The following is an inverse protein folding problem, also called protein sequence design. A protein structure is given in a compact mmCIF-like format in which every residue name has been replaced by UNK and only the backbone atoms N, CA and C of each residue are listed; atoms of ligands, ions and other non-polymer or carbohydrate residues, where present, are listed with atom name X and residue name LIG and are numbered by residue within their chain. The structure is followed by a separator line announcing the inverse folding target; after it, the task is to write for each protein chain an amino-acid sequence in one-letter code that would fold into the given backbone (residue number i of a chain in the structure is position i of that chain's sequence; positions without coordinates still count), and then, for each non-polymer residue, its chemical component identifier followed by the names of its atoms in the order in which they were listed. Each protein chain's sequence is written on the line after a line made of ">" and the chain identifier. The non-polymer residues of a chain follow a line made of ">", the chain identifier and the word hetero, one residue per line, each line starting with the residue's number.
data_IF_286369706436
#
_entry.id   IF_286369706436
#
_cell.length_a   1.000
_cell.length_b   1.000
_cell.length_c   1.000
_cell.angle_alpha   90.00
_cell.angle_beta   90.00
_cell.angle_gamma   90.00
#
_symmetry.space_group_name_H-M   'P 1'
#
loop_
_entity.id
_entity.type
_entity.pdbx_description
1 polymer ?
#
# COMPACT_ATOMS: atom_id res chain seq x y z
N UNK A 1 -18.15 14.87 -8.24
CA UNK A 1 -18.76 16.59 -8.44
C UNK A 1 -20.11 16.60 -8.99
N UNK A 2 -20.95 15.80 -9.55
CA UNK A 2 -22.14 16.06 -10.38
C UNK A 2 -23.29 15.82 -8.95
N UNK A 3 -23.21 14.93 -8.25
CA UNK A 3 -23.77 14.77 -7.05
C UNK A 3 -23.93 16.65 -5.79
N UNK A 4 -22.22 16.67 -5.65
CA UNK A 4 -22.05 17.78 -5.15
C UNK A 4 -22.29 19.28 -6.07
N UNK A 5 -22.86 19.12 -6.87
CA UNK A 5 -23.31 20.55 -7.30
C UNK A 5 -25.15 20.52 -7.48
N UNK A 6 -25.46 19.43 -7.51
CA UNK A 6 -27.39 19.38 -7.28
C UNK A 6 -26.81 19.27 -5.55
N UNK A 7 -26.25 19.84 -4.48
CA UNK A 7 -26.55 19.56 -2.88
C UNK A 7 -25.10 20.51 -2.47
N UNK A 8 -25.60 21.56 -3.11
CA UNK A 8 -24.46 22.58 -2.28
C UNK A 8 -24.16 23.38 -1.32
N UNK A 9 -25.25 22.75 -0.51
CA UNK A 9 -25.24 23.41 1.23
C UNK A 9 -24.78 21.64 2.17
N UNK A 10 -24.58 20.63 1.34
CA UNK A 10 -24.20 19.58 1.71
C UNK A 10 -22.40 19.64 1.55
N UNK A 11 -21.75 19.27 2.73
CA UNK A 11 -20.09 19.47 2.70
C UNK A 11 -19.61 17.61 2.59
N UNK A 12 -18.87 17.26 1.62
CA UNK A 12 -18.48 16.05 1.18
C UNK A 12 -16.94 15.72 1.20
N UNK A 13 -16.53 14.57 1.59
CA UNK A 13 -15.45 14.40 2.14
C UNK A 13 -15.02 12.73 1.24
N UNK A 14 -14.23 12.48 -0.03
CA UNK A 14 -14.11 11.63 -0.76
C UNK A 14 -12.71 10.86 -0.50
N UNK A 15 -12.90 9.69 -0.04
CA UNK A 15 -11.90 9.36 0.13
C UNK A 15 -10.84 8.85 -1.11
N UNK A 16 -9.78 8.92 -0.81
CA UNK A 16 -9.04 8.48 -2.56
C UNK A 16 -9.03 9.13 -3.76
N UNK A 17 -10.20 10.46 -3.32
CA UNK A 17 -10.85 11.20 -4.44
C UNK A 17 -9.32 12.07 -4.69
N UNK A 18 -9.51 12.75 -6.48
CA UNK A 18 -8.35 13.63 -7.03
C UNK A 18 -9.05 14.97 -7.36
N UNK A 19 -10.48 15.04 -7.19
CA UNK A 19 -11.17 16.03 -7.64
C UNK A 19 -12.18 16.89 -6.51
N UNK A 20 -11.54 17.80 -6.11
CA UNK A 20 -12.04 18.71 -4.91
C UNK A 20 -12.64 20.30 -5.86
N UNK A 21 -14.29 20.68 -5.01
CA UNK A 21 -15.01 22.14 -4.37
C UNK A 21 -14.83 22.56 -3.92
N UNK A 22 -15.67 24.05 -4.09
CA UNK A 22 -16.09 24.23 -2.87
C UNK A 22 -16.51 23.41 -1.73
N UNK A 23 -17.30 22.28 -1.74
CA UNK A 23 -17.67 21.50 -0.99
C UNK A 23 -17.64 20.44 -0.44
N UNK A 24 -16.35 20.15 -1.43
CA UNK A 24 -15.94 18.71 -1.79
C UNK A 24 -14.10 18.59 -0.85
N UNK A 25 -14.00 18.00 -0.11
CA UNK A 25 -12.60 17.82 -0.16
C UNK A 25 -12.54 16.06 -0.26
N UNK A 26 -10.93 16.16 -0.41
CA UNK A 26 -10.36 14.41 -0.97
C UNK A 26 -9.38 14.01 0.67
N UNK A 27 -9.45 13.16 0.69
CA UNK A 27 -8.16 12.51 1.56
C UNK A 27 -7.84 11.45 1.57
N UNK A 28 -6.75 10.66 1.29
CA UNK A 28 -5.99 9.31 0.97
C UNK A 28 -4.91 9.40 2.08
N UNK A 29 -4.31 7.78 2.30
CA UNK A 29 -3.57 8.03 3.19
C UNK A 29 -2.03 7.34 2.35
N UNK A 30 -0.87 7.84 2.62
CA UNK A 30 0.57 7.16 2.26
C UNK A 30 0.46 5.69 2.45
N UNK A 31 0.02 5.15 1.41
CA UNK A 31 0.02 3.45 2.05
C UNK A 31 1.21 2.98 1.54
N UNK A 32 1.59 3.34 0.53
CA UNK A 32 3.41 3.22 0.08
C UNK A 32 3.99 3.34 1.54
N UNK A 33 4.12 3.61 2.08
CA UNK A 33 4.99 3.69 3.11
C UNK A 33 5.16 2.71 3.93
N UNK A 34 4.17 1.74 4.27
CA UNK A 34 3.87 0.21 5.17
C UNK A 34 3.90 -0.58 3.84
N UNK A 35 3.65 -0.32 2.21
CA UNK A 35 4.26 -1.32 1.43
C UNK A 35 5.82 -1.16 1.30
N UNK A 36 6.63 -0.28 1.93
CA UNK A 36 8.01 -0.13 2.14
C UNK A 36 8.42 -1.77 2.93
N UNK A 37 7.88 -1.14 4.31
CA UNK A 37 7.86 -1.92 5.48
C UNK A 37 7.34 -3.68 4.66
N UNK A 38 6.63 -3.77 4.28
CA UNK A 38 5.82 -5.23 3.61
C UNK A 38 6.73 -5.57 2.98
N UNK A 39 7.46 -5.43 2.09
CA UNK A 39 8.58 -5.26 1.12
C UNK A 39 9.78 -5.48 1.34
N UNK A 40 9.90 -5.23 2.62
CA UNK A 40 11.76 -5.12 3.26
C UNK A 40 11.14 -6.76 3.75
N UNK A 41 9.93 -7.28 4.75
CA UNK A 41 9.73 -8.24 5.13
C UNK A 41 9.87 -9.21 4.21
N UNK A 42 8.90 -9.21 2.78
CA UNK A 42 8.92 -10.06 2.36
C UNK A 42 10.21 -10.38 1.81
N UNK A 43 11.12 -9.64 1.12
CA UNK A 43 12.81 -9.69 0.98
C UNK A 43 13.86 -10.80 1.85
N UNK A 44 12.90 -10.48 3.02
CA UNK A 44 13.98 -11.12 4.25
C UNK A 44 13.22 -12.83 3.82
N UNK A 45 11.76 -12.99 4.17
CA UNK A 45 10.98 -14.34 4.46
C UNK A 45 11.56 -14.79 3.30
N UNK A 46 10.63 -14.40 1.93
CA UNK A 46 10.81 -15.13 0.67
C UNK A 46 11.78 -16.34 0.26
N UNK A 47 11.38 -17.60 0.47
CA UNK A 47 12.55 -18.83 -0.11
C UNK A 47 12.27 -18.66 -1.14
N UNK A 48 11.26 -18.79 -1.87
CA UNK A 48 11.17 -18.88 -3.58
C UNK A 48 11.75 -17.52 -4.41
N UNK A 49 11.96 -16.85 -3.69
CA UNK A 49 12.49 -15.18 -4.33
C UNK A 49 11.09 -14.69 -5.29
N UNK A 50 10.09 -15.16 -4.96
CA UNK A 50 8.51 -14.84 -5.86
C UNK A 50 7.84 -14.31 -5.18
N UNK A 51 7.86 -12.90 -5.03
CA UNK A 51 6.35 -12.68 -4.71
C UNK A 51 5.44 -12.49 -5.38
N UNK A 52 4.00 -13.01 -4.79
CA UNK A 52 2.70 -12.73 -5.83
C UNK A 52 1.82 -11.45 -5.62
N UNK A 53 1.38 -10.08 -6.24
CA UNK A 53 0.89 -8.95 -6.11
C UNK A 53 -0.35 -8.84 -6.86
N UNK A 54 -1.55 -8.91 -5.90
CA UNK A 54 -2.86 -8.70 -6.59
C UNK A 54 -3.12 -7.10 -6.50
N UNK A 55 -2.99 -6.27 -7.89
CA UNK A 55 -3.98 -5.21 -7.91
C UNK A 55 -5.03 -4.63 -8.74
N UNK A 56 -5.78 -3.76 -7.65
CA UNK A 56 -6.77 -3.33 -7.96
C UNK A 56 -7.37 -3.04 -9.55
N UNK A 57 -6.78 -1.42 -9.57
CA UNK A 57 -6.21 -0.90 -10.71
C UNK A 57 -5.25 -0.08 -10.89
N UNK A 58 -4.75 0.33 -12.74
CA UNK A 58 -3.43 0.93 -13.09
C UNK A 58 -3.71 2.39 -12.56
N UNK A 59 -4.18 2.47 -11.27
CA UNK A 59 -3.75 4.16 -10.95
C UNK A 59 -2.52 4.09 -9.68
N UNK A 60 -2.24 5.37 -10.20
CA UNK A 60 -0.69 5.78 -9.28
C UNK A 60 -0.99 5.39 -7.57
N UNK A 61 -1.90 5.23 -7.36
CA UNK A 61 -2.04 5.08 -5.86
C UNK A 61 -1.61 3.29 -5.67
N UNK A 62 -1.60 2.61 -6.64
CA UNK A 62 -1.42 1.15 -6.62
C UNK A 62 0.04 1.11 -7.05
N UNK A 63 0.04 1.96 -8.39
CA UNK A 63 1.17 1.50 -9.23
C UNK A 63 2.38 1.94 -7.87
N UNK A 64 2.38 3.03 -7.17
CA UNK A 64 3.59 3.69 -6.21
C UNK A 64 3.48 2.75 -5.16
N UNK A 65 2.47 2.75 -4.33
CA UNK A 65 2.64 1.06 -3.67
C UNK A 65 3.34 -0.36 -4.28
N UNK A 66 2.98 -0.59 -5.49
CA UNK A 66 4.02 -1.60 -5.61
C UNK A 66 5.47 -1.24 -6.07
N UNK A 67 5.69 -0.25 -6.47
CA UNK A 67 6.72 -0.21 -6.63
C UNK A 67 7.62 0.44 -5.45
N UNK A 68 7.24 0.99 -4.02
CA UNK A 68 7.66 1.02 -2.89
C UNK A 68 7.90 -0.37 -2.44
N UNK A 69 6.97 -1.40 -2.73
CA UNK A 69 7.02 -2.64 -1.97
C UNK A 69 8.30 -3.54 -2.81
N UNK A 70 8.44 -3.27 -4.38
CA UNK A 70 9.49 -3.97 -4.63
C UNK A 70 10.91 -3.31 -4.41
N UNK A 71 11.25 -2.00 -4.25
CA UNK A 71 12.40 -1.50 -3.90
C UNK A 71 12.79 -2.22 -2.66
N UNK A 72 11.63 -1.88 -1.61
CA UNK A 72 12.59 -2.70 -0.77
C UNK A 72 12.72 -4.34 -0.40
N UNK A 73 12.05 -4.91 -0.91
CA UNK A 73 12.16 -6.28 -1.18
C UNK A 73 13.36 -6.55 -2.12
N UNK A 74 13.98 -5.65 -3.39
CA UNK A 74 14.83 -5.67 -3.86
C UNK A 74 16.19 -5.62 -3.37
N UNK A 75 16.17 -4.16 -2.50
CA UNK A 75 17.04 -3.58 -1.64
C UNK A 75 17.71 -5.04 -0.57
N UNK A 76 17.26 -5.87 0.03
CA UNK A 76 17.41 -6.87 0.73
C UNK A 76 17.55 -8.21 0.49
N UNK A 77 17.06 -8.33 -1.12
CA UNK A 77 17.48 -9.48 -1.75
C UNK A 77 17.28 -9.21 -3.27
N UNK A 78 18.14 -8.86 -3.66
CA UNK A 78 18.37 -8.59 -5.59
C UNK A 78 17.65 -9.84 -6.23
N UNK A 79 17.94 -11.08 -6.08
CA UNK A 79 17.29 -11.82 -6.57
C UNK A 79 15.85 -12.09 -6.57
N UNK A 80 14.93 -10.77 -5.97
CA UNK A 80 13.41 -11.51 -5.78
C UNK A 80 12.71 -10.67 -7.01
N UNK A 81 11.58 -11.54 -7.61
CA UNK A 81 10.79 -11.46 -8.39
C UNK A 81 9.34 -10.99 -7.94
N UNK A 82 8.61 -10.19 -8.58
CA UNK A 82 7.37 -9.82 -8.78
C UNK A 82 6.71 -10.44 -9.89
N UNK A 83 5.17 -10.99 -9.08
CA UNK A 83 4.45 -11.64 -10.16
C UNK A 83 2.98 -10.57 -10.08
N UNK A 84 2.21 -9.78 -10.88
CA UNK A 84 1.57 -9.01 -10.44
C UNK A 84 0.58 -9.14 -11.23
N UNK A 85 -0.88 -9.43 -11.32
CA UNK A 85 -2.02 -9.43 -11.41
C UNK A 85 -3.38 -8.93 -10.96
N UNK A 86 -3.71 -7.72 -12.60
CA UNK A 86 -4.57 -6.66 -12.39
C UNK A 86 -5.87 -7.70 -12.33
N UNK A 87 -6.89 -7.61 -11.05
CA UNK A 87 -8.32 -7.85 -10.96
C UNK A 87 -9.14 -7.11 -11.76
N UNK A 88 -9.09 -5.41 -12.07
CA UNK A 88 -9.99 -4.52 -12.46
C UNK A 88 -11.10 -4.55 -11.52
N UNK A 89 -11.09 -4.64 -10.38
CA UNK A 89 -11.63 -4.63 -8.88
C UNK A 89 -11.45 -4.37 -7.89
N UNK A 90 -12.02 -3.62 -6.87
CA UNK A 90 -11.64 -3.47 -5.28
C UNK A 90 -11.95 -4.23 -4.48
N UNK A 91 -13.06 -4.64 -5.28
CA UNK A 91 -14.06 -5.92 -3.92
C UNK A 91 -14.65 -7.10 -5.32
N UNK A 92 -14.46 -8.24 -5.11
CA UNK A 92 -14.42 -9.67 -5.38
C UNK A 92 -13.53 -10.42 -4.95
N UNK A 93 -14.45 -11.06 -4.16
CA UNK A 93 -13.81 -12.30 -3.36
C UNK A 93 -13.26 -13.93 -4.51
N UNK A 94 -13.99 -13.71 -5.49
CA UNK A 94 -13.82 -14.76 -6.13
C UNK A 94 -12.75 -14.54 -7.18
N UNK A 95 -12.70 -13.41 -7.76
CA UNK A 95 -11.45 -12.89 -8.65
C UNK A 95 -10.19 -12.65 -7.79
N UNK A 96 -10.20 -12.13 -6.68
CA UNK A 96 -9.02 -12.32 -5.42
C UNK A 96 -8.19 -13.52 -5.54
N UNK A 97 -9.05 -14.15 -5.23
CA UNK A 97 -8.89 -15.68 -4.98
C UNK A 97 -8.11 -16.54 -5.90
N UNK A 98 -9.27 -16.53 -7.37
CA UNK A 98 -8.36 -16.88 -7.93
C UNK A 98 -6.99 -16.73 -8.82
N UNK A 99 -6.64 -14.86 -8.52
CA UNK A 99 -5.36 -14.42 -8.75
C UNK A 99 -4.44 -15.10 -7.90
N UNK A 100 -4.71 -14.80 -6.59
CA UNK A 100 -4.25 -15.25 -5.33
C UNK A 100 -3.58 -17.05 -5.64
N UNK A 101 -4.45 -17.83 -5.92
CA UNK A 101 -4.28 -18.97 -6.63
C UNK A 101 -3.33 -19.20 -7.80
N UNK A 102 -3.46 -18.36 -9.07
CA UNK A 102 -2.58 -18.36 -9.88
C UNK A 102 -0.99 -17.75 -9.26
N UNK A 103 -1.12 -16.94 -8.81
CA UNK A 103 0.44 -16.49 -8.35
C UNK A 103 0.54 -17.66 -7.37
N UNK A 104 0.42 -18.24 -6.56
CA UNK A 104 0.92 -19.89 -5.96
C UNK A 104 1.95 -20.59 -6.65
N UNK A 105 0.30 -20.74 -7.61
CA UNK A 105 1.07 -22.30 -8.71
C UNK A 105 1.80 -21.43 -9.21
N UNK A 106 2.50 -20.56 -9.84
CA UNK A 106 3.51 -19.80 -10.78
C UNK A 106 4.62 -19.68 -9.29
N UNK A 107 4.69 -20.37 -8.14
CA UNK A 107 5.72 -20.09 -7.27
C UNK A 107 5.79 -18.75 -6.32
N UNK A 108 5.24 -18.58 -6.00
CA UNK A 108 4.68 -17.15 -5.00
C UNK A 108 4.93 -17.92 -3.92
N UNK A 109 5.33 -17.16 -2.98
CA UNK A 109 5.34 -18.05 -1.44
C UNK A 109 5.01 -16.51 -0.55
N UNK A 110 4.65 -15.58 -0.90
CA UNK A 110 4.45 -14.64 -0.41
C UNK A 110 2.99 -14.02 -1.21
N UNK A 111 1.72 -13.71 -0.97
CA UNK A 111 1.22 -13.05 -1.62
C UNK A 111 0.96 -11.62 -0.88
N UNK A 112 0.73 -10.37 -1.98
CA UNK A 112 -0.14 -9.32 -1.31
C UNK A 112 -1.11 -8.97 -2.07
N UNK A 113 -1.75 -8.38 -1.78
CA UNK A 113 -3.02 -7.39 -2.33
C UNK A 113 -2.88 -5.99 -2.24
N UNK A 114 -3.38 -5.38 -2.83
CA UNK A 114 -4.13 -3.95 -2.94
C UNK A 114 -5.57 -3.85 -3.92
N UNK A 115 -6.27 -4.75 -2.80
CA UNK A 115 -8.35 -5.24 -3.11
C UNK A 115 -8.89 -5.35 -1.54
N UNK A 116 -9.93 -5.46 -1.76
CA UNK A 116 -10.57 -4.77 -0.06
C UNK A 116 -11.29 -6.58 0.51
N UNK A 117 -11.22 -7.73 0.16
CA UNK A 117 -11.22 -8.67 0.49
C UNK A 117 -10.21 -9.39 1.50
N UNK A 118 -10.22 -10.21 1.73
CA UNK A 118 -9.52 -11.42 2.65
C UNK A 118 -9.27 -12.55 1.76
N UNK A 119 -9.91 -13.01 0.79
CA UNK A 119 -9.72 -13.75 -0.05
C UNK A 119 -8.39 -14.27 -0.64
N UNK A 120 -7.38 -13.21 -0.69
CA UNK A 120 -5.95 -13.61 -0.77
C UNK A 120 -5.53 -14.35 0.44
N UNK A 121 -5.60 -13.67 1.40
CA UNK A 121 -5.06 -13.99 2.58
C UNK A 121 -5.66 -15.39 2.62
N UNK A 122 -6.76 -15.73 3.04
CA UNK A 122 -7.30 -17.08 3.00
C UNK A 122 -6.93 -18.35 2.40
N UNK A 123 -6.69 -17.81 0.56
CA UNK A 123 -5.83 -18.59 -0.07
C UNK A 123 -4.33 -19.10 -0.10
N UNK A 124 -3.78 -18.15 0.51
CA UNK A 124 -2.19 -18.19 1.17
C UNK A 124 -2.35 -19.27 2.38
N UNK A 125 -3.52 -19.12 3.17
CA UNK A 125 -3.69 -19.84 4.18
C UNK A 125 -3.94 -21.22 3.94
N UNK A 126 -4.68 -21.58 3.17
CA UNK A 126 -5.02 -22.82 2.62
C UNK A 126 -3.29 -23.50 1.95
N UNK A 127 -2.90 -22.61 1.21
CA UNK A 127 -1.98 -23.08 0.19
C UNK A 127 -0.25 -23.80 1.59
N UNK A 128 -0.31 -22.95 2.38
CA UNK A 128 0.91 -23.11 3.44
C UNK A 128 1.73 -21.86 2.85
N UNK A 129 1.56 -20.65 2.36
CA UNK A 129 2.27 -19.47 2.10
C UNK A 129 2.24 -18.43 2.90
N UNK A 130 2.90 -17.50 3.11
CA UNK A 130 2.61 -16.11 3.70
C UNK A 130 1.63 -15.32 3.28
N UNK A 131 1.21 -14.22 3.97
CA UNK A 131 0.18 -12.97 3.17
C UNK A 131 0.18 -11.53 4.18
N UNK A 132 0.58 -10.75 3.54
CA UNK A 132 0.11 -9.24 4.22
C UNK A 132 -1.63 -8.86 3.87
N UNK A 133 -2.02 -8.05 4.83
CA UNK A 133 -3.67 -7.57 4.75
C UNK A 133 -3.10 -6.12 4.15
N UNK A 134 -4.64 -5.97 4.00
CA UNK A 134 -4.94 -4.74 2.89
C UNK A 134 -5.93 -4.02 3.74
N UNK A 135 -5.94 -2.62 4.47
CA UNK A 135 -6.70 -1.73 4.84
C UNK A 135 -7.04 -2.15 6.19
N UNK A 136 -6.99 -3.35 6.74
CA UNK A 136 -7.29 -3.68 8.19
C UNK A 136 -6.28 -4.71 8.39
N UNK A 137 -6.59 -5.67 10.11
CA UNK A 137 -5.98 -6.54 10.05
C UNK A 137 -6.81 -7.89 10.06
N UNK A 138 -5.94 -8.36 9.11
CA UNK A 138 -6.76 -9.87 8.01
C UNK A 138 -6.21 -11.09 9.26
N UNK A 139 -5.38 -10.91 10.29
CA UNK A 139 -4.77 -11.94 10.98
C UNK A 139 -6.13 -13.02 11.41
N UNK A 140 -7.40 -12.83 11.50
CA UNK A 140 -8.26 -13.54 11.86
C UNK A 140 -8.90 -14.42 10.97
N UNK A 141 -8.59 -13.86 9.62
CA UNK A 141 -9.15 -15.00 8.49
C UNK A 141 -7.72 -16.20 8.05
N UNK A 142 -6.71 -15.99 8.23
CA UNK A 142 -5.46 -16.37 7.86
C UNK A 142 -3.98 -16.46 9.22
N UNK A 143 -4.25 -17.00 10.44
CA UNK A 143 -3.42 -16.88 11.27
C UNK A 143 -1.88 -17.25 11.30
N UNK A 144 -1.95 -18.76 10.24
CA UNK A 144 -1.03 -19.15 9.74
C UNK A 144 -0.31 -18.63 9.02
N UNK A 145 -0.58 -17.70 8.47
CA UNK A 145 -0.09 -16.84 7.06
C UNK A 145 -0.10 -15.59 6.82
N UNK A 146 -0.54 -14.91 7.67
CA UNK A 146 -0.81 -13.57 8.28
C UNK A 146 0.48 -12.60 8.48
N UNK A 147 1.03 -12.03 8.63
CA UNK A 147 2.72 -11.30 8.67
C UNK A 147 2.36 -10.17 8.98
N UNK A 148 1.82 -9.03 8.76
CA UNK A 148 0.46 -8.34 9.25
C UNK A 148 0.13 -7.12 8.34
N UNK A 149 0.02 -6.08 8.34
CA UNK A 149 -0.97 -5.17 7.04
C UNK A 149 -0.60 -3.90 7.71
N UNK A 150 -1.32 -3.50 6.01
CA UNK A 150 -1.08 -1.77 6.77
C UNK A 150 -3.05 -1.31 6.91
N UNK A 151 -2.94 -0.72 7.89
CA UNK A 151 -4.21 -0.46 8.57
C UNK A 151 -4.25 1.19 8.16
N UNK A 152 -5.79 1.48 7.67
CA UNK A 152 -6.20 2.76 7.08
C UNK A 152 -7.09 3.57 8.89
N UNK A 153 -6.28 4.25 9.32
CA UNK A 153 -7.14 4.82 10.64
C UNK A 153 -7.64 6.21 9.90
N UNK A 154 -8.82 5.82 9.49
CA UNK A 154 -10.18 7.13 9.40
C UNK A 154 -10.41 8.29 10.06
N UNK A 155 -10.43 7.18 11.79
CA UNK A 155 -11.44 7.59 12.92
C UNK A 155 -11.04 9.38 13.14
N UNK A 156 -10.04 9.52 13.67
CA UNK A 156 -8.97 11.25 14.10
C UNK A 156 -9.55 12.19 12.85
N UNK A 157 -9.32 11.74 11.79
CA UNK A 157 -9.44 12.59 10.86
C UNK A 157 -11.09 12.73 10.53
N UNK A 158 -11.79 12.10 10.25
CA UNK A 158 -13.55 11.98 10.72
C UNK A 158 -13.77 12.88 11.89
N UNK A 159 -13.29 12.37 13.42
CA UNK A 159 -13.73 13.64 13.90
C UNK A 159 -13.30 14.97 13.77
N UNK A 160 -11.91 15.23 13.28
CA UNK A 160 -11.46 16.46 12.63
C UNK A 160 -12.59 17.11 12.28
N UNK A 161 -12.97 16.42 10.89
CA UNK A 161 -13.79 16.91 9.83
C UNK A 161 -15.29 17.41 10.38
N UNK A 162 -15.81 16.67 11.04
CA UNK A 162 -16.90 16.40 11.83
C UNK A 162 -17.12 18.21 12.86
N UNK A 163 -16.04 18.19 13.79
CA UNK A 163 -15.69 19.25 14.50
C UNK A 163 -15.83 20.96 13.81
N UNK A 164 -14.83 20.38 12.28
CA UNK A 164 -14.68 21.73 11.80
C UNK A 164 -16.29 22.03 11.47
N UNK A 165 -17.54 21.21 10.53
CA UNK A 165 -18.20 21.47 10.21
C UNK A 165 -19.63 22.12 11.65
N UNK A 166 -18.90 21.09 12.93
CA UNK A 166 -19.78 22.15 13.91
C UNK A 166 -19.28 23.80 14.79
N UNK A 167 -18.19 23.69 14.30
CA UNK A 167 -17.42 24.98 14.59
C UNK A 167 -17.57 25.90 13.47
N UNK A 168 -18.06 25.51 12.53
CA UNK A 168 -18.31 26.62 10.76
C UNK A 168 -16.76 26.72 10.68
N UNK A 169 -15.93 25.84 10.74
CA UNK A 169 -14.39 26.26 10.03
C UNK A 169 -14.38 25.48 9.17
N UNK A 170 -15.16 24.60 8.72
CA UNK A 170 -14.60 23.39 7.38
C UNK A 170 -14.64 24.18 6.41
N UNK A 171 -13.66 23.86 5.35
CA UNK A 171 -13.48 24.35 4.17
C UNK A 171 -12.64 23.15 3.21
N UNK A 172 -13.24 23.16 2.15
CA UNK A 172 -12.58 21.74 1.05
C UNK A 172 -10.82 22.14 1.33
N UNK A 173 -10.24 20.80 1.26
CA UNK A 173 -9.26 20.66 1.57
C UNK A 173 -8.65 19.42 0.89
N UNK A 174 -7.59 18.88 0.75
CA UNK A 174 -6.69 17.89 0.19
C UNK A 174 -5.91 17.36 1.50
N UNK A 175 -6.40 16.69 2.12
CA UNK A 175 -5.38 15.48 3.20
C UNK A 175 -5.07 14.39 2.27
N UNK A 176 -3.56 14.16 2.34
CA UNK A 176 -2.71 13.22 2.05
C UNK A 176 -1.67 12.82 3.00
N UNK A 177 -2.26 12.15 4.39
CA UNK A 177 -1.22 11.90 5.31
C UNK A 177 -0.47 10.08 5.69
N UNK A 178 0.42 10.09 6.38
CA UNK A 178 0.86 8.88 6.56
C UNK A 178 0.97 8.12 7.77
N UNK A 179 2.35 7.45 8.12
CA UNK A 179 2.48 7.10 9.37
C UNK A 179 2.76 8.32 10.50
N UNK A 180 3.55 9.27 9.73
CA UNK A 180 3.79 10.66 10.82
C UNK A 180 2.47 11.10 11.42
N UNK A 181 1.61 10.87 10.91
CA UNK A 181 0.23 11.52 10.99
C UNK A 181 -1.00 10.27 12.32
N UNK A 182 -0.49 9.36 11.52
CA UNK A 182 -1.32 7.75 12.53
C UNK A 182 -2.36 7.74 11.59
N UNK A 183 -2.44 8.42 10.31
CA UNK A 183 -3.45 7.49 9.11
C UNK A 183 -2.98 6.30 8.61
N UNK A 184 -2.49 6.38 8.53
CA UNK A 184 -1.55 4.87 8.13
C UNK A 184 -0.60 4.18 9.40
N UNK A 185 -0.82 2.93 9.52
CA UNK A 185 -0.15 2.13 10.86
C UNK A 185 -0.10 0.56 10.04
N UNK A 186 1.28 0.32 10.76
CA UNK A 186 0.69 -1.40 10.56
C UNK A 186 0.38 -2.24 11.57
N UNK A 187 0.04 -3.27 11.31
CA UNK A 187 -0.95 -4.09 12.24
C UNK A 187 0.16 -4.71 12.94
N UNK A 188 -0.33 -5.23 14.32
CA UNK A 188 0.65 -6.06 14.58
C UNK A 188 1.40 -7.09 13.80
N UNK A 189 2.63 -7.33 14.34
CA UNK A 189 3.56 -8.54 13.69
C UNK A 189 2.97 -9.54 14.20
N UNK A 190 3.09 -10.90 13.31
CA UNK A 190 2.77 -12.15 14.04
C UNK A 190 4.02 -12.69 14.16
N UNK A 191 4.05 -12.52 15.46
CA UNK A 191 5.31 -13.07 16.01
C UNK A 191 6.34 -14.42 16.08
N UNK A 192 5.07 -15.70 15.82
CA UNK A 192 4.59 -16.73 15.66
C UNK A 192 5.56 -17.50 14.37
N UNK A 193 5.22 -15.98 13.35
CA UNK A 193 5.93 -16.29 12.16
C UNK A 193 7.06 -15.89 11.61
N UNK A 194 7.94 -15.05 12.31
CA UNK A 194 8.46 -13.60 12.18
C UNK A 194 9.24 -13.67 13.58
N UNK A 195 10.66 -13.60 13.21
CA UNK A 195 11.84 -13.73 14.25
C UNK A 195 11.68 -12.28 14.80
N UNK A 196 11.85 -11.95 16.06
CA UNK A 196 11.66 -10.56 16.92
C UNK A 196 13.05 -9.52 16.25
N UNK A 197 13.92 -10.46 15.68
CA UNK A 197 15.00 -9.44 14.86
C UNK A 197 14.41 -8.40 13.77
N UNK A 198 13.57 -9.41 13.51
CA UNK A 198 12.67 -9.07 11.48
C UNK A 198 11.80 -8.34 11.98
N UNK A 199 11.40 -8.15 13.32
CA UNK A 199 10.25 -7.45 13.94
C UNK A 199 10.86 -6.20 13.69
N UNK A 200 12.05 -6.48 14.71
CA UNK A 200 12.56 -5.07 15.54
C UNK A 200 13.38 -4.21 14.16
N UNK A 201 13.67 -4.79 13.59
CA UNK A 201 14.35 -3.85 12.25
C UNK A 201 12.85 -3.69 11.30
N UNK A 202 11.90 -4.35 11.23
CA UNK A 202 10.04 -3.30 11.04
C UNK A 202 10.16 -2.25 11.68
N UNK A 203 9.70 -1.72 12.78
CA UNK A 203 9.43 -1.39 13.85
C UNK A 203 10.37 0.05 13.87
N UNK A 204 12.14 -0.18 13.81
CA UNK A 204 12.90 0.64 13.24
C UNK A 204 12.63 1.24 12.01
N UNK A 205 11.97 1.00 10.73
CA UNK A 205 11.67 1.35 9.72
C UNK A 205 10.42 2.40 9.67
N UNK A 206 9.45 1.84 10.49
CA UNK A 206 7.82 2.53 11.10
C UNK A 206 8.50 4.31 11.84
N UNK A 207 9.55 3.91 12.89
CA UNK A 207 9.88 4.88 13.14
C UNK A 207 10.94 6.21 12.07
N UNK A 208 11.39 5.28 11.16
CA UNK A 208 12.23 6.08 10.55
C UNK A 208 11.41 6.90 9.11
N UNK A 209 9.93 6.39 9.16
CA UNK A 209 9.33 6.83 8.28
C UNK A 209 8.36 7.92 9.36
N UNK A 210 7.95 7.96 10.66
CA UNK A 210 7.20 8.77 11.10
C UNK A 210 8.17 10.15 10.97
N UNK A 211 9.56 10.01 11.91
CA UNK A 211 10.41 10.74 12.17
C UNK A 211 11.29 11.65 10.92
N UNK A 212 10.46 11.18 9.09
CA UNK A 212 11.22 11.73 8.46
C UNK A 212 12.55 11.01 8.17
N UNK A 213 13.37 10.53 8.64
CA UNK A 213 14.92 9.83 7.96
C UNK A 213 14.92 8.72 7.26
N UNK A 214 13.51 8.31 6.80
CA UNK A 214 13.51 7.07 5.82
C UNK A 214 12.11 7.62 4.77
N UNK A 215 12.61 7.22 3.54
CA UNK A 215 11.51 7.67 2.87
C UNK A 215 12.01 6.71 1.66
N UNK A 216 10.54 6.01 1.24
CA UNK A 216 10.41 5.01 0.40
C UNK A 216 11.09 5.20 -1.36
N UNK A 217 10.65 6.16 -1.51
CA UNK A 217 11.07 6.83 -2.49
C UNK A 217 12.28 7.52 -2.60
N UNK A 218 13.66 7.27 -1.56
CA UNK A 218 15.29 7.95 -1.65
C UNK A 218 15.67 7.45 -2.90
N UNK A 219 15.97 8.30 -4.03
CA UNK A 219 16.97 7.76 -4.65
C UNK A 219 18.13 7.14 -4.23
N UNK A 220 19.19 6.71 -5.67
CA UNK A 220 19.02 6.43 -6.76
C UNK A 220 17.63 5.44 -7.53
N UNK A 221 16.83 6.58 -7.68
CA UNK A 221 15.55 5.14 -8.78
C UNK A 221 15.71 5.39 -10.13
N UNK A 222 15.32 4.40 -10.73
CA UNK A 222 15.44 4.46 -12.42
C UNK A 222 14.15 3.35 -12.98
N UNK A 223 13.51 3.77 -13.63
CA UNK A 223 12.07 3.61 -14.05
C UNK A 223 12.84 2.36 -15.16
N UNK A 224 11.74 1.51 -15.64
CA UNK A 224 11.59 0.10 -16.44
C UNK A 224 12.58 0.61 -17.62
N UNK A 225 12.93 1.99 -18.15
CA UNK A 225 13.51 2.30 -19.37
C UNK A 225 14.74 2.26 -19.51
N UNK A 226 15.52 2.27 -17.98
CA UNK A 226 16.75 2.37 -16.96
C UNK A 226 17.03 3.98 -17.08
N UNK A 227 15.85 5.01 -17.06
CA UNK A 227 15.78 6.17 -16.83
C UNK A 227 15.98 6.45 -15.47
N UNK A 228 16.74 7.94 -15.14
CA UNK A 228 16.89 8.36 -14.09
C UNK A 228 15.38 9.14 -13.29
N UNK A 229 14.99 8.54 -12.83
CA UNK A 229 13.70 9.01 -12.02
C UNK A 229 13.61 9.78 -10.79
N UNK A 230 14.26 9.35 -9.88
CA UNK A 230 14.94 10.67 -8.49
C UNK A 230 16.51 9.95 -8.34
N UNK A 231 16.96 11.18 -8.29
CA UNK A 231 18.66 11.20 -8.48
C UNK A 231 19.09 10.87 -6.50
N UNK A 232 20.24 10.44 -7.08
CA UNK A 232 21.34 9.74 -5.57
C UNK A 232 20.63 10.79 -4.50
N UNK A 233 20.21 10.33 -3.41
CA UNK A 233 19.86 11.39 -2.07
C UNK A 233 19.00 12.08 -2.44
N UNK A 234 18.29 12.18 -3.19
CA UNK A 234 16.96 12.77 -3.15
C UNK A 234 16.03 11.86 -3.14
N UNK A 235 14.81 12.96 -2.74
CA UNK A 235 13.16 11.85 -2.61
C UNK A 235 11.72 12.77 -3.72
N UNK A 236 11.80 11.57 -3.73
CA UNK A 236 10.52 11.80 -4.46
C UNK A 236 9.45 12.73 -4.31
N UNK A 237 9.40 13.91 -5.00
CA UNK A 237 8.48 14.50 -5.08
C UNK A 237 6.79 14.10 -4.92
N UNK A 238 5.72 14.83 -4.47
CA UNK A 238 5.18 14.68 -3.43
C UNK A 238 3.86 14.57 -4.92
N UNK A 239 4.01 15.82 -5.68
CA UNK A 239 3.51 15.48 -7.43
C UNK A 239 3.93 14.70 -8.38
N UNK A 240 4.80 14.04 -7.95
CA UNK A 240 5.73 12.84 -9.01
C UNK A 240 4.92 11.85 -8.35
N UNK A 241 4.59 11.33 -7.25
CA UNK A 241 4.20 10.21 -6.59
C UNK A 241 2.66 10.25 -6.82
N UNK A 242 2.05 11.57 -6.77
CA UNK A 242 0.49 11.30 -7.63
C UNK A 242 0.39 11.18 -8.32
N UNK A 243 1.03 11.46 -9.51
CA UNK A 243 1.44 11.17 -10.83
C UNK A 243 1.91 10.04 -10.93
N UNK A 244 2.21 8.74 -10.38
CA UNK A 244 3.49 7.87 -10.51
C UNK A 244 2.34 7.23 -11.48
N UNK A 245 3.16 6.90 -13.04
CA UNK A 245 2.47 6.02 -14.07
C UNK A 245 3.37 4.93 -14.51
N UNK A 246 4.27 4.52 -14.14
CA UNK A 246 5.50 3.61 -14.28
C UNK A 246 5.97 2.77 -13.60
N UNK A 247 6.46 1.87 -13.93
CA UNK A 247 7.52 0.60 -13.00
C UNK A 247 8.98 1.29 -13.00
N UNK A 248 8.69 0.88 -11.33
CA UNK A 248 10.57 0.88 -11.33
C UNK A 248 11.38 -0.17 -11.91
N UNK A 249 12.56 0.28 -12.36
CA UNK A 249 13.34 -0.80 -13.31
C UNK A 249 13.58 -2.83 -12.29
N UNK A 250 13.61 -3.69 -12.77
CA UNK A 250 13.20 -4.65 -12.16
C UNK A 250 12.19 -5.24 -12.16
N UNK A 251 10.62 -4.88 -12.17
CA UNK A 251 9.41 -5.33 -12.29
C UNK A 251 9.19 -5.82 -13.80
N UNK A 252 8.87 -6.94 -13.48
CA UNK A 252 8.49 -7.58 -14.99
C UNK A 252 7.17 -7.15 -15.55
N UNK A 253 6.60 -6.52 -16.89
CA UNK A 253 5.50 -6.72 -17.45
C UNK A 253 5.34 -5.27 -17.51
N UNK A 254 3.93 -5.17 -18.34
CA UNK A 254 3.84 -3.24 -18.22
C UNK A 254 2.48 -3.25 -17.89
N UNK A 255 2.55 -1.90 -17.22
CA UNK A 255 1.50 -1.48 -16.96
C UNK A 255 0.06 -1.39 -17.88
N UNK A 256 -1.07 -2.01 -17.34
CA UNK A 256 -2.42 -2.60 -18.63
C UNK A 256 -2.93 -0.75 -18.82
#
# INVERSE_FOLDING_TARGET
>A
MEVANDFPDINFEHATGYKRSDNISTYSGRFYEGRMIEGHIAGKMSKSNTIGYIASFPIPEVVRGINAFYLAASKVNPDIKMKIIWVFTWYDPGKEADAANTLINQGADIIVQHTDTYAPCQAAEKAGVYAFGQASNQESFCPNSHLTAIEDVWGPYYAERAQALIDGSWSSQDTWDGMQKGMVVMSPYNETLMSADLIAEAQAMEEGIKDGSLHPFTGPIYDQAGELVVADGEVASDGMLLGMNFYVQGIDGELP
#
